data_IF_040143738960
#
_entry.id   IF_040143738960
#
_cell.length_a   1.000
_cell.length_b   1.000
_cell.length_c   1.000
_cell.angle_alpha   90.00
_cell.angle_beta   90.00
_cell.angle_gamma   90.00
#
_symmetry.space_group_name_H-M   'P 1'
#
loop_
_entity.id
_entity.type
_entity.pdbx_description
1 polymer ?
#
# COMPACT_ATOMS: atom_id res chain seq x y z
N UNK A 1 12.42 17.13 72.57
CA UNK A 1 13.09 16.83 71.58
C UNK A 1 12.93 15.63 72.00
N UNK A 2 13.42 14.82 70.74
CA UNK A 2 12.94 13.58 71.00
C UNK A 2 14.80 13.17 70.89
N UNK A 3 15.60 11.82 71.38
CA UNK A 3 16.70 11.37 71.66
C UNK A 3 16.79 10.22 71.74
N UNK A 4 17.97 9.51 71.25
CA UNK A 4 17.99 8.10 71.11
C UNK A 4 17.61 7.45 72.37
N UNK A 5 17.22 6.62 72.53
CA UNK A 5 16.62 5.57 73.68
C UNK A 5 17.96 5.01 74.03
N UNK A 6 19.16 4.52 73.53
CA UNK A 6 20.52 4.09 74.13
C UNK A 6 21.44 5.07 74.53
N UNK A 7 21.55 5.58 73.55
CA UNK A 7 23.04 6.64 73.74
C UNK A 7 22.82 7.87 74.02
N UNK A 8 21.44 8.54 74.29
CA UNK A 8 21.02 10.04 74.51
C UNK A 8 21.61 10.81 73.54
N UNK A 9 21.84 10.46 72.37
CA UNK A 9 22.06 12.17 71.28
C UNK A 9 20.96 11.99 70.88
N UNK A 10 20.77 13.35 70.53
CA UNK A 10 19.77 14.31 70.10
C UNK A 10 19.40 14.07 68.69
N UNK A 11 18.40 14.35 68.25
CA UNK A 11 18.01 14.29 66.90
C UNK A 11 18.57 15.33 66.04
N UNK A 12 18.85 16.21 66.68
CA UNK A 12 19.91 17.64 66.19
C UNK A 12 20.71 16.80 65.01
N UNK A 13 21.48 16.19 65.52
CA UNK A 13 23.07 15.53 65.79
C UNK A 13 22.97 14.34 64.43
N UNK A 14 22.07 13.97 64.53
CA UNK A 14 22.02 12.62 63.84
C UNK A 14 20.51 12.10 63.51
N UNK A 15 19.95 11.33 62.51
CA UNK A 15 18.57 11.11 62.01
C UNK A 15 18.68 9.69 63.00
N UNK A 16 17.36 9.70 63.35
CA UNK A 16 17.04 9.00 64.41
C UNK A 16 15.45 7.98 63.68
N UNK A 17 15.63 6.57 63.94
CA UNK A 17 15.10 6.14 63.08
C UNK A 17 13.62 5.38 64.72
N UNK A 18 12.62 5.33 63.81
CA UNK A 18 11.74 4.66 64.15
C UNK A 18 11.82 2.86 64.68
N UNK A 19 12.69 2.45 66.22
CA UNK A 19 12.78 0.31 65.99
C UNK A 19 12.10 -0.40 66.87
N UNK A 20 11.44 -1.30 66.69
CA UNK A 20 10.72 -2.20 67.31
C UNK A 20 11.85 -2.73 68.95
N UNK A 21 11.37 -2.27 69.95
CA UNK A 21 11.82 -2.91 71.14
C UNK A 21 11.39 -3.57 72.35
N UNK A 22 11.17 -4.35 73.02
CA UNK A 22 10.62 -4.96 74.21
C UNK A 22 9.76 -4.09 75.50
N UNK A 23 9.88 -2.45 75.06
CA UNK A 23 9.18 -1.44 75.58
C UNK A 23 8.67 -0.53 74.61
N UNK A 24 8.21 -1.28 73.27
CA UNK A 24 7.49 -0.60 72.30
C UNK A 24 8.38 -0.31 71.36
N UNK A 25 7.82 1.54 70.77
CA UNK A 25 8.14 1.61 69.26
C UNK A 25 9.31 2.85 69.96
N UNK A 26 10.60 2.72 69.43
CA UNK A 26 11.65 3.34 70.52
C UNK A 26 12.57 4.08 69.63
N UNK A 27 12.80 5.48 69.69
CA UNK A 27 13.67 6.01 68.65
C UNK A 27 14.99 5.59 68.57
N UNK A 28 15.91 5.41 67.52
CA UNK A 28 17.20 4.88 67.78
C UNK A 28 18.06 5.54 66.41
N UNK A 29 19.61 6.10 67.08
CA UNK A 29 20.09 6.25 65.56
C UNK A 29 20.94 5.32 65.08
N UNK A 30 21.19 5.30 63.46
CA UNK A 30 22.03 4.84 62.73
C UNK A 30 22.86 3.23 63.36
N UNK A 31 23.54 3.63 64.21
CA UNK A 31 24.92 3.49 65.33
C UNK A 31 24.37 2.02 65.84
N UNK A 32 23.38 2.49 67.33
CA UNK A 32 22.90 1.80 68.03
C UNK A 32 22.11 0.85 67.27
N UNK A 33 21.06 0.71 66.32
CA UNK A 33 20.92 -0.32 65.75
C UNK A 33 21.45 -1.12 64.60
N UNK A 34 22.55 -1.27 64.48
CA UNK A 34 23.63 -2.14 63.90
C UNK A 34 23.65 -2.55 65.03
N UNK A 35 24.56 -2.25 66.06
CA UNK A 35 25.14 -2.84 66.95
C UNK A 35 24.56 -3.75 68.21
N UNK A 36 22.69 -3.77 68.03
CA UNK A 36 21.67 -4.60 68.72
C UNK A 36 20.90 -5.06 67.88
N UNK A 37 21.29 -5.04 66.20
CA UNK A 37 20.48 -5.88 65.69
C UNK A 37 19.12 -5.62 66.03
N UNK A 38 18.54 -4.06 66.18
CA UNK A 38 16.83 -4.04 65.86
C UNK A 38 16.38 -3.51 65.23
N UNK A 39 15.41 -4.33 64.89
CA UNK A 39 14.71 -4.38 63.71
C UNK A 39 13.64 -2.78 63.52
N UNK A 40 14.52 -1.90 62.59
CA UNK A 40 14.34 -0.56 61.72
C UNK A 40 12.73 -0.58 61.47
N UNK A 41 11.61 0.25 61.31
CA UNK A 41 10.70 0.36 60.95
C UNK A 41 10.92 1.39 59.63
N UNK A 42 11.22 1.00 58.68
CA UNK A 42 11.33 1.49 57.56
C UNK A 42 9.79 2.69 57.08
N UNK A 43 10.02 3.85 57.27
CA UNK A 43 8.32 4.54 56.46
C UNK A 43 8.21 4.55 55.48
N UNK A 44 7.40 3.67 54.63
CA UNK A 44 6.81 4.04 53.07
C UNK A 44 7.73 5.18 52.41
N UNK A 45 8.40 5.20 51.26
CA UNK A 45 8.14 6.74 50.65
C UNK A 45 6.79 6.80 50.42
N UNK A 46 6.83 8.33 49.76
CA UNK A 46 5.69 8.87 49.25
C UNK A 46 5.23 8.00 47.89
N UNK A 47 6.31 8.04 46.85
CA UNK A 47 6.07 6.99 45.96
C UNK A 47 5.43 6.03 46.26
N UNK A 48 5.73 5.05 47.55
CA UNK A 48 5.50 3.59 47.50
C UNK A 48 3.64 3.85 47.39
N UNK A 49 3.89 4.53 48.98
CA UNK A 49 2.29 5.11 48.64
C UNK A 49 1.57 5.50 48.07
N UNK A 50 1.61 6.54 46.87
CA UNK A 50 1.47 6.49 45.59
C UNK A 50 0.77 5.14 45.15
N UNK A 51 2.15 4.30 44.71
CA UNK A 51 2.13 3.30 44.00
C UNK A 51 0.95 2.34 44.23
N UNK A 52 0.63 1.86 45.54
CA UNK A 52 0.13 1.45 46.40
C UNK A 52 -1.74 1.54 46.05
N UNK A 53 -1.83 2.84 46.08
CA UNK A 53 -3.17 3.59 45.56
C UNK A 53 -3.46 3.45 44.90
N UNK A 54 -2.92 3.46 43.81
CA UNK A 54 -3.17 3.76 42.53
C UNK A 54 -3.49 2.16 42.02
N UNK A 55 -3.64 1.35 42.57
CA UNK A 55 -4.17 -0.13 41.77
C UNK A 55 -3.77 -0.48 41.02
N UNK A 56 -3.46 -1.95 40.84
CA UNK A 56 -3.05 -2.57 38.98
C UNK A 56 -4.16 -2.44 37.90
N UNK A 57 -3.88 -1.79 37.14
CA UNK A 57 -4.80 -1.86 36.05
C UNK A 57 -5.87 -3.17 35.34
N UNK A 58 -6.80 -3.17 34.97
CA UNK A 58 -7.55 -4.32 34.18
C UNK A 58 -5.96 -4.97 33.73
N UNK A 59 -5.47 -4.34 32.48
CA UNK A 59 -4.76 -4.81 31.41
C UNK A 59 -3.30 -5.37 32.22
N UNK A 60 -2.43 -4.80 33.22
CA UNK A 60 -1.52 -5.26 34.26
C UNK A 60 -2.01 -6.73 35.03
N UNK A 61 -3.50 -6.76 35.68
CA UNK A 61 -4.06 -7.85 35.70
C UNK A 61 -4.31 -8.94 35.20
N UNK A 62 -4.34 -8.65 34.08
CA UNK A 62 -4.50 -10.13 32.81
C UNK A 62 -3.20 -10.26 31.77
N UNK A 63 -2.27 -9.53 31.89
CA UNK A 63 -1.18 -9.66 31.67
C UNK A 63 -0.35 -10.80 33.28
N UNK A 64 -0.79 -10.58 34.39
CA UNK A 64 -0.14 -11.19 35.70
C UNK A 64 -0.82 -12.39 35.45
N UNK A 65 -2.00 -12.66 34.94
CA UNK A 65 -2.91 -14.04 34.69
C UNK A 65 -1.77 -14.98 33.66
N UNK A 66 -1.70 -14.68 32.60
CA UNK A 66 -0.55 -14.66 31.59
C UNK A 66 0.66 -14.86 31.84
N UNK A 67 1.31 -14.18 32.74
CA UNK A 67 2.49 -14.61 33.29
C UNK A 67 3.35 -14.02 32.27
N UNK A 68 3.05 -12.59 31.88
CA UNK A 68 4.02 -12.02 30.69
C UNK A 68 4.03 -10.65 31.73
N UNK A 69 5.07 -10.39 31.42
CA UNK A 69 5.19 -8.77 31.84
C UNK A 69 4.70 -7.87 31.31
N UNK A 70 3.88 -6.90 31.85
CA UNK A 70 3.00 -5.64 31.42
C UNK A 70 3.30 -5.05 30.78
N UNK A 71 5.14 -4.36 30.72
CA UNK A 71 5.84 -3.63 29.89
C UNK A 71 5.91 -4.62 28.13
N UNK A 72 6.27 -5.57 28.15
CA UNK A 72 6.41 -6.94 26.52
C UNK A 72 5.15 -7.12 26.29
N UNK A 73 4.37 -7.02 27.18
CA UNK A 73 2.57 -7.08 26.64
C UNK A 73 2.28 -5.92 25.76
N UNK A 74 2.98 -4.60 26.97
CA UNK A 74 2.29 -3.25 26.30
C UNK A 74 3.37 -3.09 24.70
N UNK A 75 4.56 -3.81 24.65
CA UNK A 75 5.02 -3.41 23.21
C UNK A 75 4.75 -3.88 22.49
N UNK A 76 4.30 -5.53 22.68
CA UNK A 76 3.51 -6.36 21.80
C UNK A 76 2.54 -6.11 21.03
N UNK A 77 1.70 -5.44 22.05
CA UNK A 77 0.04 -5.70 21.74
C UNK A 77 -0.59 -4.48 21.94
N UNK A 78 0.20 -3.28 22.12
CA UNK A 78 0.24 -1.75 22.64
C UNK A 78 -0.24 -0.96 20.92
N UNK A 79 -0.63 0.13 21.00
CA UNK A 79 -0.66 0.89 19.71
C UNK A 79 0.74 0.95 18.70
N UNK A 80 1.71 0.91 19.57
CA UNK A 80 3.20 1.00 18.65
C UNK A 80 3.75 -0.60 17.80
N UNK A 81 3.27 -1.74 18.57
CA UNK A 81 3.23 -2.99 18.26
C UNK A 81 1.65 -3.27 17.17
N UNK A 82 1.20 -2.29 17.50
CA UNK A 82 -0.15 -2.44 15.64
C UNK A 82 0.48 -1.78 14.90
N UNK A 83 1.35 -0.70 14.91
CA UNK A 83 2.09 0.46 13.54
C UNK A 83 2.84 -0.50 13.37
N UNK A 84 3.77 -1.11 13.64
CA UNK A 84 4.90 -1.82 13.56
C UNK A 84 4.42 -3.05 12.29
N UNK A 85 2.91 -4.03 12.42
CA UNK A 85 2.63 -4.89 12.42
C UNK A 85 1.47 -4.77 11.24
N UNK A 86 1.26 -3.04 10.84
CA UNK A 86 0.87 -2.47 9.55
C UNK A 86 1.43 -2.00 8.69
N UNK A 87 3.00 -1.59 9.34
CA UNK A 87 3.88 -1.55 8.48
C UNK A 87 4.70 -2.41 7.73
N UNK A 88 5.24 -3.86 8.49
CA UNK A 88 5.34 -5.09 7.94
C UNK A 88 4.14 -5.93 6.94
N UNK A 89 3.08 -5.22 7.07
CA UNK A 89 2.17 -5.52 6.30
C UNK A 89 2.10 -4.60 4.51
N UNK A 90 2.56 -3.45 4.89
CA UNK A 90 2.57 -2.51 3.51
C UNK A 90 3.99 -3.33 2.60
N UNK A 91 5.02 -4.08 3.56
CA UNK A 91 6.13 -4.40 2.90
C UNK A 91 5.98 -5.85 2.17
N UNK A 92 4.70 -6.58 2.26
CA UNK A 92 4.31 -7.87 1.54
C UNK A 92 3.69 -6.97 0.33
N UNK A 93 4.61 -7.40 -0.94
CA UNK A 93 3.82 -6.36 -2.59
C UNK A 93 3.08 -7.55 -2.87
N UNK A 94 1.84 -7.22 -2.42
CA UNK A 94 0.88 -8.69 -2.64
C UNK A 94 0.66 -8.32 -4.16
N UNK A 95 0.41 -9.68 -4.90
CA UNK A 95 0.43 -9.67 -6.36
C UNK A 95 -0.29 -8.73 -6.94
N UNK A 96 -1.52 -8.28 -6.48
CA UNK A 96 -2.41 -7.07 -6.49
C UNK A 96 -1.42 -5.79 -7.37
N UNK A 97 -0.83 -5.30 -6.21
CA UNK A 97 0.18 -4.05 -6.00
C UNK A 97 1.00 -4.63 -7.10
N UNK A 98 1.63 -5.43 -7.71
CA UNK A 98 2.25 -5.84 -9.36
C UNK A 98 1.55 -5.78 -10.18
N UNK A 99 -0.25 -6.13 -10.26
CA UNK A 99 -0.69 -5.80 -11.55
C UNK A 99 -1.16 -4.91 -11.78
N UNK A 100 -1.42 -3.61 -10.61
CA UNK A 100 -1.64 -2.08 -10.57
C UNK A 100 -0.60 -1.68 -11.29
N UNK A 101 0.78 -1.86 -10.34
CA UNK A 101 1.91 -0.75 -10.94
C UNK A 101 2.34 -1.40 -12.72
N UNK A 102 1.81 -2.27 -13.02
CA UNK A 102 2.04 -3.08 -14.51
C UNK A 102 1.37 -2.28 -15.32
N UNK A 103 -0.09 -1.87 -14.55
CA UNK A 103 -1.36 -1.06 -15.69
C UNK A 103 -1.05 0.17 -15.36
N UNK A 104 -0.41 0.84 -14.27
CA UNK A 104 -0.11 2.44 -14.15
C UNK A 104 0.99 2.49 -15.42
N UNK A 105 2.07 1.39 -15.24
CA UNK A 105 3.00 1.61 -16.41
C UNK A 105 3.04 1.45 -17.46
N UNK A 106 1.93 0.81 -17.76
CA UNK A 106 1.18 0.59 -19.58
C UNK A 106 0.29 1.80 -19.94
N UNK A 107 0.00 2.87 -18.82
CA UNK A 107 -1.10 4.25 -19.32
C UNK A 107 0.02 5.13 -19.56
N UNK A 108 1.14 5.10 -18.65
CA UNK A 108 1.82 6.04 -18.89
C UNK A 108 3.11 5.66 -20.62
N UNK A 109 2.94 4.33 -20.20
CA UNK A 109 3.82 4.50 -22.17
C UNK A 109 2.74 5.00 -23.10
N UNK A 110 1.61 4.84 -23.14
CA UNK A 110 0.59 5.30 -24.03
C UNK A 110 0.23 6.89 -23.52
N UNK A 111 1.23 7.37 -23.25
CA UNK A 111 1.14 8.59 -23.02
C UNK A 111 -0.12 9.39 -22.69
N UNK A 112 -1.25 8.68 -21.84
CA UNK A 112 -2.22 8.82 -21.14
C UNK A 112 -2.10 9.72 -19.88
N UNK A 113 -2.18 11.27 -19.86
CA UNK A 113 -1.60 12.14 -18.90
C UNK A 113 -2.83 11.93 -18.25
N UNK A 114 -2.89 11.65 -16.89
CA UNK A 114 -4.54 11.52 -16.02
C UNK A 114 -5.12 12.56 -15.98
N UNK A 115 -4.16 13.90 -15.72
CA UNK A 115 -4.69 15.18 -15.51
C UNK A 115 -5.67 16.37 -17.27
N UNK A 116 -5.38 14.98 -18.03
CA UNK A 116 -6.18 15.51 -19.22
C UNK A 116 -7.13 14.12 -19.96
N UNK A 117 -8.39 14.32 -19.00
CA UNK A 117 -9.51 13.79 -19.35
C UNK A 117 -9.45 13.85 -20.85
N UNK A 118 -9.08 12.83 -21.49
CA UNK A 118 -9.15 12.31 -23.16
C UNK A 118 -10.61 11.78 -23.10
N UNK A 119 -11.64 12.24 -23.16
CA UNK A 119 -13.03 12.00 -23.86
C UNK A 119 -13.08 11.01 -24.84
N UNK A 120 -13.00 9.89 -24.34
CA UNK A 120 -13.62 8.95 -25.72
C UNK A 120 -14.95 8.93 -26.97
N UNK A 121 -14.38 9.43 -27.97
CA UNK A 121 -15.48 9.52 -28.94
C UNK A 121 -16.61 8.35 -29.11
N UNK A 122 -15.86 7.51 -28.92
CA UNK A 122 -16.15 6.40 -29.51
C UNK A 122 -17.44 5.40 -28.49
N UNK A 123 -17.07 6.40 -27.39
CA UNK A 123 -17.97 5.74 -26.06
C UNK A 123 -19.20 7.06 -25.99
N UNK A 124 -20.11 6.58 -25.28
CA UNK A 124 -21.42 7.41 -24.86
C UNK A 124 -21.18 8.34 -23.50
N UNK A 125 -21.70 9.22 -24.37
CA UNK A 125 -21.77 10.31 -22.76
C UNK A 125 -21.85 10.06 -21.42
N UNK A 126 -20.92 10.80 -20.55
CA UNK A 126 -21.63 9.91 -19.28
C UNK A 126 -21.10 8.42 -19.07
N UNK A 127 -20.39 7.68 -19.65
CA UNK A 127 -20.55 6.14 -19.61
C UNK A 127 -20.17 5.68 -18.08
N UNK A 128 -18.94 6.54 -17.31
CA UNK A 128 -18.54 6.22 -16.22
C UNK A 128 -19.94 5.93 -15.12
N UNK A 129 -20.85 6.60 -15.41
CA UNK A 129 -22.17 6.69 -14.73
C UNK A 129 -23.01 5.21 -14.84
N UNK A 130 -22.91 5.01 -16.10
CA UNK A 130 -23.49 3.53 -16.45
C UNK A 130 -23.18 2.63 -15.32
N UNK A 131 -21.38 2.46 -16.05
CA UNK A 131 -20.80 1.84 -14.74
C UNK A 131 -20.78 1.79 -13.42
N UNK A 132 -20.75 2.57 -12.96
CA UNK A 132 -20.72 3.07 -11.31
C UNK A 132 -22.78 2.66 -10.68
N UNK A 133 -23.31 3.05 -11.51
CA UNK A 133 -25.01 2.64 -11.56
C UNK A 133 -25.32 1.33 -11.46
N UNK A 134 -24.84 0.40 -12.77
CA UNK A 134 -24.94 -1.17 -12.79
C UNK A 134 -24.27 -1.88 -11.87
N UNK A 135 -22.99 -1.36 -11.65
CA UNK A 135 -21.94 -2.39 -10.43
C UNK A 135 -22.88 -1.93 -8.72
N UNK A 136 -23.56 -0.66 -8.98
CA UNK A 136 -24.46 -0.53 -7.31
C UNK A 136 -25.17 -1.25 -7.60
N UNK A 137 -26.11 -1.93 -8.39
CA UNK A 137 -27.56 -2.45 -8.85
C UNK A 137 -26.95 -3.37 -8.32
N UNK A 138 -26.06 -4.09 -8.68
CA UNK A 138 -25.47 -5.44 -8.19
C UNK A 138 -24.75 -5.53 -7.03
N UNK A 139 -24.85 -4.80 -6.38
CA UNK A 139 -24.23 -4.86 -4.57
C UNK A 139 -22.69 -5.01 -4.86
N UNK A 140 -21.71 -4.89 -5.88
CA UNK A 140 -20.41 -5.75 -5.94
C UNK A 140 -19.65 -4.46 -5.23
N UNK A 141 -18.81 -4.76 -4.94
CA UNK A 141 -17.62 -3.34 -4.75
C UNK A 141 -16.61 -3.32 -5.53
N UNK A 142 -15.61 -2.13 -5.70
CA UNK A 142 -14.94 -2.20 -6.87
C UNK A 142 -13.97 -3.49 -7.10
N UNK A 143 -13.32 -3.56 -5.83
CA UNK A 143 -12.22 -4.82 -5.97
C UNK A 143 -13.37 -6.16 -6.03
N UNK A 144 -14.32 -6.68 -5.79
CA UNK A 144 -15.28 -7.61 -5.91
C UNK A 144 -15.53 -7.84 -7.82
N UNK A 145 -15.82 -6.79 -8.57
CA UNK A 145 -15.76 -6.76 -9.76
C UNK A 145 -14.47 -6.83 -10.33
N UNK A 146 -13.34 -6.31 -10.18
CA UNK A 146 -11.96 -6.50 -10.80
C UNK A 146 -11.96 -7.97 -10.45
N UNK A 147 -12.30 -8.39 -9.05
CA UNK A 147 -11.43 -10.05 -9.28
C UNK A 147 -12.84 -11.01 -10.12
N UNK A 148 -13.71 -10.55 -10.63
CA UNK A 148 -14.55 -11.28 -11.40
C UNK A 148 -14.49 -10.75 -12.72
N UNK A 149 -13.78 -9.99 -13.32
CA UNK A 149 -13.39 -9.41 -14.85
C UNK A 149 -12.15 -10.14 -15.10
N UNK A 150 -11.21 -10.07 -14.17
CA UNK A 150 -9.64 -10.59 -13.86
C UNK A 150 -8.86 -9.18 -14.29
N UNK A 151 -9.42 -8.26 -13.91
CA UNK A 151 -8.56 -6.74 -14.08
C UNK A 151 -8.19 -5.78 -13.15
N UNK A 152 -7.70 -5.10 -13.04
CA UNK A 152 -7.28 -4.56 -12.11
C UNK A 152 -7.69 -3.43 -11.15
N UNK A 153 -7.85 -3.42 -9.63
CA UNK A 153 -8.48 -2.40 -9.08
C UNK A 153 -8.61 -1.00 -9.64
N UNK A 154 -7.52 -0.50 -10.06
CA UNK A 154 -7.19 0.96 -10.50
C UNK A 154 -8.08 1.07 -11.38
N UNK A 155 -7.99 0.01 -13.12
CA UNK A 155 -9.04 0.13 -14.20
C UNK A 155 -10.13 0.08 -14.03
N UNK A 156 -11.04 -0.24 -12.82
CA UNK A 156 -12.44 -0.15 -12.66
C UNK A 156 -12.56 1.30 -12.42
N UNK A 157 -12.00 1.96 -10.85
CA UNK A 157 -11.50 3.42 -10.69
C UNK A 157 -11.76 3.87 -11.63
N UNK A 158 -10.83 4.04 -12.62
CA UNK A 158 -10.40 5.20 -13.94
C UNK A 158 -11.58 5.30 -14.29
N UNK A 159 -12.06 3.70 -14.78
CA UNK A 159 -12.91 3.08 -16.08
C UNK A 159 -14.34 4.27 -15.24
N UNK A 160 -14.76 4.44 -13.89
CA UNK A 160 -15.56 4.70 -12.96
C UNK A 160 -15.51 6.15 -13.21
N UNK A 161 -14.17 6.75 -13.34
CA UNK A 161 -13.74 8.49 -13.05
C UNK A 161 -14.02 8.77 -14.61
N UNK A 162 -14.06 8.17 -15.46
CA UNK A 162 -14.26 8.49 -16.68
C UNK A 162 -12.53 8.64 -17.85
N UNK A 163 -11.51 8.07 -16.90
CA UNK A 163 -10.46 7.90 -17.60
C UNK A 163 -10.54 6.42 -18.28
N UNK A 164 -10.84 6.46 -19.46
CA UNK A 164 -9.73 5.18 -19.94
C UNK A 164 -9.06 5.33 -21.16
N UNK A 165 -8.17 4.44 -21.31
CA UNK A 165 -6.98 4.65 -22.41
C UNK A 165 -7.49 4.33 -24.02
N UNK A 166 -7.30 5.41 -25.07
CA UNK A 166 -8.03 5.00 -26.69
C UNK A 166 -7.27 3.76 -26.91
N UNK A 167 -8.18 2.73 -26.84
CA UNK A 167 -8.26 1.40 -27.71
C UNK A 167 -8.30 0.48 -26.80
N UNK A 168 -8.83 0.57 -25.40
CA UNK A 168 -8.85 -0.48 -24.60
C UNK A 168 -10.43 -1.41 -24.62
N UNK A 169 -10.55 -1.35 -25.57
CA UNK A 169 -11.75 -1.81 -26.28
C UNK A 169 -11.91 -3.39 -25.49
N UNK A 170 -10.49 -4.19 -25.16
CA UNK A 170 -10.59 -5.09 -24.01
C UNK A 170 -11.34 -5.03 -23.24
N UNK A 171 -10.92 -4.37 -21.90
CA UNK A 171 -11.79 -4.03 -20.70
C UNK A 171 -13.08 -3.57 -20.67
N UNK A 172 -13.42 -2.74 -22.21
CA UNK A 172 -15.15 -1.98 -22.54
C UNK A 172 -15.85 -3.15 -22.30
N UNK A 173 -15.45 -4.15 -22.82
CA UNK A 173 -16.04 -5.42 -23.55
C UNK A 173 -16.75 -6.20 -22.58
N UNK A 174 -15.23 -6.68 -21.98
CA UNK A 174 -15.15 -7.20 -20.62
C UNK A 174 -16.71 -6.52 -19.56
N UNK A 175 -16.32 -5.19 -19.14
CA UNK A 175 -17.27 -4.54 -18.54
C UNK A 175 -18.83 -4.41 -19.14
N UNK A 176 -18.89 -4.20 -20.26
CA UNK A 176 -20.35 -4.97 -20.71
C UNK A 176 -20.67 -6.15 -20.97
N UNK A 177 -19.90 -7.24 -21.22
CA UNK A 177 -20.32 -8.57 -21.20
C UNK A 177 -20.89 -8.80 -19.74
N UNK A 178 -20.26 -8.57 -18.44
CA UNK A 178 -20.17 -8.62 -17.06
C UNK A 178 -21.02 -8.13 -16.57
N UNK A 179 -21.66 -6.77 -16.80
CA UNK A 179 -22.50 -5.81 -16.33
C UNK A 179 -24.03 -5.98 -16.78
N UNK A 180 -24.17 -6.83 -18.48
CA UNK A 180 -25.12 -6.48 -19.06
C UNK A 180 -25.48 -5.12 -19.58
N UNK A 181 -24.44 -4.26 -19.83
CA UNK A 181 -24.83 -2.72 -20.44
C UNK A 181 -24.18 -2.70 -21.46
N UNK A 182 -24.86 -1.62 -22.12
CA UNK A 182 -24.28 -0.84 -23.40
C UNK A 182 -23.62 0.11 -23.19
N UNK A 183 -22.72 0.29 -23.46
CA UNK A 183 -21.75 2.03 -23.51
C UNK A 183 -20.86 2.56 -24.60
N UNK A 184 -20.53 1.41 -25.61
CA UNK A 184 -20.04 1.77 -26.75
C UNK A 184 -21.37 2.08 -27.65
N UNK A 185 -20.80 3.30 -28.79
CA UNK A 185 -22.41 3.80 -29.37
C UNK A 185 -22.53 2.42 -30.46
N UNK A 186 -23.51 2.81 -30.62
CA UNK A 186 -24.21 2.09 -31.96
C UNK A 186 -23.90 1.90 -33.27
N UNK A 187 -23.55 3.13 -33.56
CA UNK A 187 -22.52 3.47 -34.95
C UNK A 187 -21.44 2.91 -35.42
N UNK A 188 -20.61 2.89 -34.06
CA UNK A 188 -19.05 1.94 -34.72
C UNK A 188 -19.62 0.59 -34.24
N UNK A 189 -20.55 -0.27 -33.67
CA UNK A 189 -20.97 -1.18 -33.57
C UNK A 189 -21.25 -1.90 -34.48
N UNK A 190 -22.19 -1.42 -35.68
CA UNK A 190 -22.54 -1.60 -37.11
C UNK A 190 -21.57 -1.45 -37.66
N UNK A 191 -20.44 -0.77 -37.80
CA UNK A 191 -18.92 -1.10 -38.37
C UNK A 191 -18.24 -2.58 -37.96
N UNK A 192 -18.31 -2.85 -36.64
CA UNK A 192 -17.48 -3.86 -36.41
C UNK A 192 -18.38 -5.34 -36.51
N UNK A 193 -20.22 -5.49 -36.66
CA UNK A 193 -20.52 -6.36 -37.17
C UNK A 193 -20.21 -6.44 -38.65
N UNK A 194 -20.53 -5.68 -39.18
CA UNK A 194 -20.26 -5.37 -40.59
C UNK A 194 -18.63 -6.15 -40.83
N UNK A 195 -17.85 -5.68 -40.08
CA UNK A 195 -16.51 -6.55 -40.25
C UNK A 195 -16.39 -7.71 -40.01
N UNK A 196 -17.42 -8.15 -38.88
CA UNK A 196 -17.34 -9.40 -39.04
C UNK A 196 -17.70 -10.35 -39.89
N UNK A 197 -18.69 -10.03 -40.36
CA UNK A 197 -19.45 -10.89 -41.47
C UNK A 197 -18.59 -10.56 -42.62
N UNK A 198 -17.72 -10.04 -42.81
CA UNK A 198 -16.67 -10.21 -44.09
C UNK A 198 -15.68 -10.94 -43.83
N UNK A 199 -15.38 -11.20 -42.57
CA UNK A 199 -14.27 -12.31 -41.98
C UNK A 199 -14.69 -13.22 -41.85
N UNK A 200 -15.97 -13.92 -42.44
CA UNK A 200 -16.60 -15.23 -42.48
C UNK A 200 -15.11 -16.04 -43.44
N UNK A 201 -14.40 -17.16 -42.21
CA UNK A 201 -13.68 -17.71 -42.79
C UNK A 201 -14.03 -18.62 -43.91
N UNK A 202 -13.61 -18.88 -44.90
CA UNK A 202 -13.98 -19.98 -45.93
C UNK A 202 -13.57 -21.06 -45.47
N UNK A 203 -14.33 -22.10 -44.70
CA UNK A 203 -13.61 -23.26 -44.58
C UNK A 203 -13.57 -23.80 -45.76
N UNK A 204 -13.64 -23.95 -46.75
CA UNK A 204 -13.06 -24.67 -47.99
C UNK A 204 -12.09 -24.79 -47.82
N UNK A 205 -11.29 -22.91 -47.96
CA UNK A 205 -10.11 -22.61 -48.01
C UNK A 205 -9.15 -23.57 -47.31
N UNK A 206 -9.70 -23.66 -46.01
CA UNK A 206 -8.71 -24.11 -45.17
C UNK A 206 -8.09 -25.91 -45.30
N UNK A 207 -8.81 -26.46 -46.02
CA UNK A 207 -8.88 -27.79 -46.62
C UNK A 207 -7.73 -27.79 -47.49
N UNK A 208 -7.45 -27.12 -48.20
CA UNK A 208 -6.55 -27.16 -49.56
C UNK A 208 -5.40 -26.59 -49.40
N UNK A 209 -5.40 -26.17 -47.80
CA UNK A 209 -3.65 -25.43 -48.16
C UNK A 209 -2.66 -26.71 -47.01
N UNK A 210 -1.55 -26.61 -48.17
CA UNK A 210 -0.78 -28.03 -47.83
C UNK A 210 0.54 -27.10 -47.07
N UNK A 211 1.11 -28.56 -46.23
CA UNK A 211 2.17 -28.01 -45.64
C UNK A 211 3.34 -27.44 -46.84
N UNK A 212 3.30 -27.45 -48.21
CA UNK A 212 4.29 -26.66 -49.08
C UNK A 212 3.62 -25.58 -49.15
N UNK A 213 2.13 -24.83 -49.34
CA UNK A 213 2.02 -23.65 -49.23
C UNK A 213 2.66 -22.94 -47.42
N UNK A 214 1.80 -23.42 -47.12
CA UNK A 214 2.87 -23.00 -45.88
C UNK A 214 4.04 -22.71 -45.65
N UNK A 215 5.21 -23.27 -46.00
CA UNK A 215 6.73 -23.21 -46.35
C UNK A 215 6.60 -21.87 -47.30
N UNK A 216 6.08 -22.02 -48.53
CA UNK A 216 6.13 -20.04 -49.19
C UNK A 216 5.50 -19.60 -48.34
N UNK A 217 4.47 -19.76 -47.67
CA UNK A 217 3.86 -18.54 -46.83
C UNK A 217 4.96 -17.73 -46.23
N UNK A 218 5.88 -18.92 -45.58
CA UNK A 218 6.41 -18.66 -44.37
C UNK A 218 7.86 -17.79 -44.70
N UNK A 219 8.19 -18.07 -45.98
CA UNK A 219 9.19 -17.77 -46.66
C UNK A 219 9.16 -16.41 -46.99
N UNK A 220 7.74 -16.47 -47.42
CA UNK A 220 7.49 -14.99 -47.77
C UNK A 220 6.97 -13.37 -46.86
N UNK A 221 6.69 -14.43 -45.74
CA UNK A 221 6.56 -13.01 -44.80
C UNK A 221 7.68 -12.74 -44.39
N UNK A 222 8.78 -14.28 -43.64
CA UNK A 222 10.08 -13.59 -43.58
C UNK A 222 11.38 -12.62 -44.27
N UNK A 223 10.75 -12.72 -45.70
CA UNK A 223 11.56 -12.14 -46.88
C UNK A 223 11.08 -10.37 -46.25
N UNK A 224 9.41 -10.74 -45.96
CA UNK A 224 9.13 -8.96 -46.15
C UNK A 224 9.46 -8.51 -44.47
N UNK A 225 9.51 -8.96 -43.93
CA UNK A 225 9.96 -8.67 -42.41
C UNK A 225 11.19 -8.01 -42.58
N UNK A 226 12.24 -9.05 -43.25
CA UNK A 226 13.47 -8.19 -43.63
C UNK A 226 13.60 -7.31 -44.76
N UNK A 227 13.01 -7.17 -45.31
CA UNK A 227 12.85 -5.77 -45.96
C UNK A 227 12.23 -4.73 -45.64
N UNK A 228 10.94 -4.81 -44.72
CA UNK A 228 10.63 -3.67 -44.03
C UNK A 228 11.52 -3.53 -42.76
N UNK A 229 12.66 -4.06 -42.23
CA UNK A 229 13.54 -3.77 -41.32
C UNK A 229 14.63 -2.81 -41.95
N UNK A 230 15.01 -3.07 -43.39
CA UNK A 230 15.77 -2.48 -43.96
C UNK A 230 15.32 -1.00 -44.45
N UNK A 231 13.92 -1.01 -44.51
CA UNK A 231 13.32 0.75 -44.91
C UNK A 231 13.17 1.19 -43.58
N UNK A 232 12.96 1.09 -42.65
CA UNK A 232 12.92 1.94 -41.50
C UNK A 232 14.15 2.25 -41.08
N UNK A 233 15.10 2.30 -41.54
CA UNK A 233 16.79 2.39 -41.00
C UNK A 233 17.47 3.48 -41.79
N UNK A 234 16.97 3.38 -43.22
CA UNK A 234 17.50 4.40 -44.04
C UNK A 234 16.93 5.71 -43.96
N UNK A 235 15.70 6.08 -43.48
CA UNK A 235 14.90 7.00 -43.10
C UNK A 235 15.46 7.55 -41.84
N UNK A 236 15.96 7.45 -40.52
CA UNK A 236 17.02 7.31 -39.59
C UNK A 236 17.90 8.29 -39.70
N UNK A 237 18.85 8.25 -40.78
CA UNK A 237 19.86 8.47 -41.13
C UNK A 237 19.83 10.00 -42.21
N UNK A 238 18.76 10.74 -42.56
CA UNK A 238 18.13 11.43 -43.29
C UNK A 238 18.42 12.97 -42.25
N UNK A 239 17.66 12.39 -40.75
CA UNK A 239 17.34 13.53 -40.09
C UNK A 239 18.49 14.12 -39.62
N UNK A 240 20.01 13.46 -39.41
CA UNK A 240 20.75 14.02 -38.08
C UNK A 240 21.98 15.22 -38.87
N UNK A 241 21.63 15.23 -39.93
CA UNK A 241 22.95 16.05 -40.25
C UNK A 241 22.39 17.96 -40.59
N UNK A 242 21.56 18.39 -39.89
CA UNK A 242 21.28 19.56 -39.72
C UNK A 242 21.26 20.32 -38.55
N UNK A 243 21.89 20.02 -37.71
CA UNK A 243 22.02 21.03 -36.31
C UNK A 243 23.67 21.15 -36.03
N UNK A 244 24.60 21.44 -36.71
CA UNK A 244 25.77 21.77 -36.13
C UNK A 244 26.33 23.41 -36.67
N UNK A 245 26.37 24.15 -35.97
CA UNK A 245 26.19 25.64 -36.88
C UNK A 245 25.25 26.81 -36.63
N UNK A 246 25.83 27.30 -35.56
CA UNK A 246 25.62 28.64 -35.14
C UNK A 246 26.23 29.17 -34.25
N UNK A 247 27.65 29.03 -33.99
CA UNK A 247 28.41 29.92 -32.64
C UNK A 247 27.74 30.91 -32.25
N UNK A 248 27.52 30.91 -30.68
CA UNK A 248 27.77 32.40 -30.29
C UNK A 248 28.75 33.36 -30.63
N UNK A 249 27.51 34.29 -30.46
CA UNK A 249 27.45 35.81 -30.19
C UNK A 249 27.48 36.26 -28.67
N UNK A 250 28.26 36.23 -28.13
CA UNK A 250 28.43 36.82 -26.78
C UNK A 250 28.63 38.02 -26.84
N UNK A 251 27.90 38.76 -26.04
CA UNK A 251 27.39 40.35 -25.62
C UNK A 251 28.73 40.60 -24.31
N UNK A 252 29.51 41.67 -24.90
CA UNK A 252 30.37 42.12 -23.89
C UNK A 252 29.61 43.31 -22.72
N UNK A 253 28.81 42.97 -21.90
CA UNK A 253 28.86 44.09 -20.55
C UNK A 253 30.25 44.98 -20.44
N UNK A 254 29.63 46.48 -20.77
CA UNK A 254 30.40 47.56 -20.13
C UNK A 254 29.51 48.19 -18.95
#
# INVERSE_FOLDING_TARGET
MSECYRCGISGERTRLFDAISGEGIVKLCSNCSGDENIPVIKRPTDVQLYKAEKGPSVYERLSRVVGVDPKEHKEQFGIEGVKKKEERKSEEITLRSIVDRNYERRMEDKGINIEKKQTRTDLIHNFHWIIMRSRRMRKLTQKQLAEKIGESELAIKMAEQGTLALGDNKLVKKLEDFLGIRIVRDELRAIEEKNKATLEFDEMGTKTITIADLRELKAEHDTKTMIGEIEEDEDLNKGFKLRLGSKEDEPEFG
#
